data_IF_174269425181
#
_entry.id   IF_174269425181
#
_cell.length_a   1.000
_cell.length_b   1.000
_cell.length_c   1.000
_cell.angle_alpha   90.00
_cell.angle_beta   90.00
_cell.angle_gamma   90.00
#
_symmetry.space_group_name_H-M   'P 1'
#
loop_
_entity.id
_entity.type
_entity.pdbx_description
1 polymer ?
#
# COMPACT_ATOMS: atom_id res chain seq x y z
N UNK A 1 -28.23 19.73 -60.95
CA UNK A 1 -27.67 20.13 -59.99
C UNK A 1 -28.05 19.65 -58.78
N UNK A 2 -28.77 18.34 -58.41
CA UNK A 2 -28.62 17.98 -56.84
C UNK A 2 -27.92 17.52 -56.43
N UNK A 3 -26.78 16.19 -57.07
CA UNK A 3 -25.49 15.83 -56.63
C UNK A 3 -24.40 17.15 -56.01
N UNK A 4 -24.52 18.15 -56.47
CA UNK A 4 -23.64 18.78 -56.16
C UNK A 4 -23.63 19.08 -54.85
N UNK A 5 -24.98 19.65 -54.58
CA UNK A 5 -24.95 20.31 -53.39
C UNK A 5 -24.68 18.94 -51.80
N UNK A 6 -25.73 17.67 -52.56
CA UNK A 6 -25.48 16.82 -51.75
C UNK A 6 -23.72 16.28 -51.50
N UNK A 7 -23.03 16.85 -52.41
CA UNK A 7 -21.63 16.27 -51.69
C UNK A 7 -21.26 17.50 -50.93
N UNK A 8 -21.00 18.69 -51.34
CA UNK A 8 -20.88 19.72 -50.44
C UNK A 8 -21.38 19.50 -49.09
N UNK A 9 -23.05 19.52 -48.86
CA UNK A 9 -23.38 19.25 -47.23
C UNK A 9 -22.73 17.51 -46.51
N UNK A 10 -21.91 16.80 -47.73
CA UNK A 10 -21.07 15.97 -47.07
C UNK A 10 -20.06 16.46 -46.48
N UNK A 11 -19.64 17.27 -47.53
CA UNK A 11 -17.93 17.89 -47.29
C UNK A 11 -18.26 18.74 -45.50
N UNK A 12 -19.59 19.65 -45.55
CA UNK A 12 -19.89 20.51 -44.32
C UNK A 12 -20.01 20.03 -43.13
N UNK A 13 -20.23 18.79 -42.83
CA UNK A 13 -20.79 17.39 -42.12
C UNK A 13 -19.17 17.09 -41.49
N UNK A 14 -18.75 16.60 -42.49
CA UNK A 14 -17.31 15.48 -42.52
C UNK A 14 -16.30 16.85 -42.08
N UNK A 15 -16.43 17.77 -42.22
CA UNK A 15 -15.75 18.87 -41.04
C UNK A 15 -15.67 19.21 -40.22
N UNK A 16 -17.33 19.29 -40.01
CA UNK A 16 -17.51 19.36 -38.70
C UNK A 16 -17.37 17.82 -37.82
N UNK A 17 -16.92 17.14 -38.08
CA UNK A 17 -16.86 15.58 -37.79
C UNK A 17 -15.08 15.48 -37.64
N UNK A 18 -14.43 16.35 -38.35
CA UNK A 18 -12.98 16.14 -38.08
C UNK A 18 -12.78 17.47 -37.01
N UNK A 19 -13.13 18.45 -36.70
CA UNK A 19 -13.20 18.88 -35.53
C UNK A 19 -13.44 18.26 -34.54
N UNK A 20 -13.85 17.61 -34.00
CA UNK A 20 -14.12 16.63 -32.68
C UNK A 20 -13.45 15.20 -33.23
N UNK A 21 -12.90 15.26 -34.02
CA UNK A 21 -12.02 13.97 -34.11
C UNK A 21 -10.50 14.13 -33.41
N UNK A 22 -10.35 15.28 -32.83
CA UNK A 22 -9.10 15.64 -32.21
C UNK A 22 -9.59 15.65 -30.76
N UNK A 23 -10.76 15.54 -30.49
CA UNK A 23 -11.38 15.29 -28.60
C UNK A 23 -11.23 14.10 -29.01
N UNK A 24 -11.95 13.22 -29.56
CA UNK A 24 -12.02 11.94 -30.21
C UNK A 24 -10.90 11.15 -29.53
N UNK A 25 -9.48 11.34 -30.68
CA UNK A 25 -8.54 10.89 -30.07
C UNK A 25 -7.52 11.08 -29.16
N UNK A 26 -7.67 12.26 -28.37
CA UNK A 26 -7.33 12.70 -26.72
C UNK A 26 -8.28 11.27 -25.85
N UNK A 27 -9.09 11.10 -26.68
CA UNK A 27 -10.21 10.01 -25.50
C UNK A 27 -9.71 8.86 -25.97
N UNK A 28 -9.33 8.43 -26.99
CA UNK A 28 -8.97 6.65 -27.36
C UNK A 28 -7.82 6.23 -26.76
N UNK A 29 -7.41 6.98 -25.49
CA UNK A 29 -6.39 5.83 -24.34
C UNK A 29 -7.07 6.59 -23.16
N UNK A 30 -7.28 5.72 -22.74
CA UNK A 30 -7.46 5.67 -21.02
C UNK A 30 -6.41 5.34 -20.00
N UNK A 31 -5.65 6.04 -19.50
CA UNK A 31 -5.19 5.15 -18.10
C UNK A 31 -6.05 4.73 -16.95
N UNK A 32 -5.62 3.67 -16.83
CA UNK A 32 -5.97 3.16 -15.47
C UNK A 32 -5.12 2.38 -14.06
N UNK A 33 -5.54 2.15 -13.23
CA UNK A 33 -4.36 1.39 -12.33
C UNK A 33 -4.95 0.12 -12.02
N UNK A 34 -4.03 -0.75 -12.80
CA UNK A 34 -4.59 -2.21 -12.85
C UNK A 34 -3.27 -2.83 -11.89
N UNK A 35 -3.61 -3.84 -11.09
CA UNK A 35 -2.66 -4.61 -10.40
C UNK A 35 -1.60 -5.58 -10.77
N UNK A 36 -0.57 -5.41 -11.01
CA UNK A 36 0.80 -6.14 -11.71
C UNK A 36 1.06 -6.85 -10.86
N UNK A 37 1.04 -7.88 -11.39
CA UNK A 37 2.21 -9.30 -10.41
C UNK A 37 3.29 -9.51 -11.14
N UNK A 38 4.29 -9.55 -9.94
CA UNK A 38 5.64 -9.67 -11.22
C UNK A 38 6.47 -10.51 -9.98
N UNK A 39 7.47 -11.55 -10.43
CA UNK A 39 7.62 -12.40 -9.66
C UNK A 39 9.15 -11.29 -9.47
N UNK A 40 9.27 -11.46 -7.84
CA UNK A 40 10.65 -10.42 -7.35
C UNK A 40 11.60 -11.69 -6.41
N UNK A 41 12.84 -11.44 -6.01
CA UNK A 41 13.61 -11.84 -5.06
C UNK A 41 13.95 -11.30 -4.10
N UNK A 42 13.92 -11.67 -3.00
CA UNK A 42 13.95 -11.55 -1.79
C UNK A 42 15.52 -12.33 -1.12
N UNK A 43 15.88 -11.43 -0.36
CA UNK A 43 16.70 -12.20 0.45
C UNK A 43 16.99 -11.81 2.02
N UNK A 44 17.54 -13.14 2.89
CA UNK A 44 18.08 -12.60 4.37
C UNK A 44 19.38 -13.11 4.52
N UNK A 45 19.83 -12.43 5.39
CA UNK A 45 20.95 -12.23 6.11
C UNK A 45 20.60 -13.05 7.48
N UNK A 46 19.78 -13.73 7.98
CA UNK A 46 19.04 -13.46 9.25
C UNK A 46 18.70 -15.43 9.10
N UNK A 47 18.74 -16.25 10.23
CA UNK A 47 18.23 -16.91 10.23
C UNK A 47 18.18 -17.35 11.93
N UNK A 48 17.02 -18.56 12.52
CA UNK A 48 16.76 -19.05 13.88
C UNK A 48 17.88 -19.26 14.33
N UNK A 49 18.43 -18.60 15.36
CA UNK A 49 19.12 -18.87 16.46
C UNK A 49 18.59 -19.90 18.06
N UNK A 50 18.29 -21.55 17.54
CA UNK A 50 17.96 -22.01 18.84
C UNK A 50 19.01 -22.35 19.75
N UNK A 51 20.08 -21.76 20.09
CA UNK A 51 20.59 -22.01 20.85
C UNK A 51 21.68 -20.69 21.66
N UNK A 52 20.41 -19.33 20.80
CA UNK A 52 20.86 -17.83 21.54
C UNK A 52 21.17 -17.47 23.10
N UNK A 53 22.10 -17.07 23.10
CA UNK A 53 22.53 -16.86 24.65
C UNK A 53 23.71 -18.65 25.24
N UNK A 54 23.76 -19.43 24.56
CA UNK A 54 24.46 -20.99 24.74
C UNK A 54 26.12 -20.36 24.05
N UNK A 55 26.97 -21.32 24.44
CA UNK A 55 28.01 -21.14 23.62
C UNK A 55 28.26 -22.05 22.10
N UNK A 56 27.28 -22.47 21.42
CA UNK A 56 26.69 -22.88 20.27
C UNK A 56 25.82 -21.89 19.69
N UNK A 57 25.34 -20.87 20.49
CA UNK A 57 25.01 -19.94 19.65
C UNK A 57 25.58 -19.25 18.95
N UNK A 58 24.89 -18.24 17.94
CA UNK A 58 25.48 -17.09 17.25
C UNK A 58 25.45 -15.79 17.69
N UNK A 59 24.29 -15.46 18.61
CA UNK A 59 23.77 -14.39 18.83
C UNK A 59 24.25 -14.09 20.11
N UNK A 60 24.45 -12.64 20.56
CA UNK A 60 24.71 -12.31 21.37
C UNK A 60 24.71 -12.78 23.22
N UNK A 61 25.14 -13.24 23.86
CA UNK A 61 25.04 -13.98 24.96
C UNK A 61 23.89 -12.87 26.34
N UNK A 62 24.01 -11.44 26.30
CA UNK A 62 22.99 -10.54 26.81
C UNK A 62 22.00 -9.63 25.92
N UNK A 63 20.82 -10.75 25.54
CA UNK A 63 20.02 -10.01 25.24
C UNK A 63 19.24 -9.98 26.10
N UNK A 64 18.44 -8.37 25.93
CA UNK A 64 17.44 -8.24 26.96
C UNK A 64 16.66 -8.10 26.57
N UNK A 65 15.24 -8.28 27.78
CA UNK A 65 13.55 -8.73 27.59
C UNK A 65 12.82 -7.38 27.46
N UNK A 66 13.41 -6.72 28.09
CA UNK A 66 13.20 -4.92 28.32
C UNK A 66 12.55 -4.75 27.14
N UNK A 67 12.90 -4.25 25.72
CA UNK A 67 12.43 -3.84 24.42
C UNK A 67 11.58 -4.14 24.11
N UNK A 68 11.07 -5.87 23.93
CA UNK A 68 10.19 -6.25 23.83
C UNK A 68 9.07 -6.08 24.90
N UNK A 69 8.98 -5.87 25.98
CA UNK A 69 8.30 -5.19 26.98
C UNK A 69 7.51 -4.03 26.47
N UNK A 70 8.54 -3.02 26.41
CA UNK A 70 8.06 -1.80 26.12
C UNK A 70 7.38 -2.13 24.38
N UNK A 71 7.47 -2.62 23.32
CA UNK A 71 6.85 -2.78 22.35
C UNK A 71 5.25 -3.66 22.76
N UNK A 72 5.63 -4.29 23.58
CA UNK A 72 3.80 -5.21 23.71
C UNK A 72 3.36 -4.30 24.63
N UNK A 73 3.80 -2.92 25.51
CA UNK A 73 3.03 -2.13 26.40
C UNK A 73 2.30 -1.10 24.61
N UNK A 74 3.08 -0.42 23.93
CA UNK A 74 2.92 0.38 22.99
C UNK A 74 1.90 -0.55 21.74
N UNK A 75 2.24 -1.52 21.38
CA UNK A 75 1.54 -2.54 20.70
C UNK A 75 0.00 -2.96 21.27
N UNK A 76 0.11 -3.78 22.18
CA UNK A 76 -0.81 -4.54 22.94
C UNK A 76 -2.15 -4.20 23.84
N UNK A 77 -1.39 -2.78 24.79
CA UNK A 77 -2.14 -2.11 25.70
C UNK A 77 -2.72 -0.98 25.54
N UNK A 78 -1.65 -0.24 24.37
CA UNK A 78 -2.51 1.06 23.66
C UNK A 78 -2.96 0.86 22.10
N UNK A 79 -3.12 0.23 21.65
CA UNK A 79 -3.37 -0.07 20.18
C UNK A 79 -2.62 0.46 19.14
N UNK A 80 -0.96 0.35 19.44
CA UNK A 80 -0.52 0.52 18.13
C UNK A 80 0.21 -0.09 17.37
N UNK A 81 0.72 0.31 16.13
CA UNK A 81 0.92 -0.47 15.17
C UNK A 81 1.99 -1.80 15.67
N UNK A 82 1.98 -2.81 14.80
CA UNK A 82 2.75 -3.73 15.39
C UNK A 82 4.51 -3.43 14.89
N UNK A 83 5.67 -4.10 15.40
CA UNK A 83 6.97 -3.92 15.09
C UNK A 83 6.64 -4.80 13.58
N UNK A 84 8.10 -4.03 13.24
CA UNK A 84 8.03 -4.35 11.57
C UNK A 84 8.56 -6.25 11.50
N UNK A 85 7.94 -7.24 11.19
CA UNK A 85 8.48 -8.33 10.87
C UNK A 85 7.51 -9.27 11.97
N UNK A 86 6.27 -8.51 13.03
CA UNK A 86 5.76 -9.14 13.53
C UNK A 86 4.23 -8.85 13.55
N UNK A 87 3.16 -9.64 14.40
CA UNK A 87 2.02 -9.63 14.78
C UNK A 87 1.98 -9.80 16.14
N UNK A 88 0.52 -9.79 16.96
CA UNK A 88 0.55 -9.81 18.22
C UNK A 88 0.64 -11.08 18.72
N UNK A 89 1.12 -12.45 17.62
CA UNK A 89 1.19 -13.95 17.86
C UNK A 89 2.57 -14.59 17.18
N UNK A 90 2.69 -13.94 16.23
CA UNK A 90 3.91 -14.15 15.34
C UNK A 90 4.97 -13.33 15.29
N UNK A 91 6.40 -13.84 14.92
CA UNK A 91 7.44 -13.40 14.73
C UNK A 91 7.73 -13.79 13.47
N UNK A 92 8.31 -13.40 12.06
CA UNK A 92 8.16 -13.85 10.87
C UNK A 92 9.95 -13.19 10.30
N UNK A 93 10.56 -14.56 9.99
CA UNK A 93 12.07 -14.08 9.98
C UNK A 93 12.16 -13.52 8.78
N UNK A 94 13.28 -11.80 8.80
CA UNK A 94 13.26 -10.68 8.01
C UNK A 94 13.65 -11.17 7.07
N UNK A 95 13.08 -10.61 5.58
CA UNK A 95 13.68 -10.34 4.16
C UNK A 95 14.15 -8.77 3.36
N UNK A 96 14.80 -8.92 2.93
CA UNK A 96 14.94 -7.53 1.88
C UNK A 96 14.66 -7.47 0.90
N UNK A 97 13.93 -6.76 -0.26
CA UNK A 97 13.82 -7.11 -1.31
C UNK A 97 14.97 -6.40 -2.10
N UNK A 98 15.48 -7.24 -3.19
CA UNK A 98 16.94 -7.41 -4.01
C UNK A 98 16.42 -6.26 -5.29
N UNK A 99 15.25 -5.96 -5.61
CA UNK A 99 15.12 -4.71 -6.70
C UNK A 99 15.31 -3.56 -6.34
N UNK A 100 16.57 -2.43 -7.32
CA UNK A 100 16.05 -0.96 -7.11
C UNK A 100 14.90 -0.34 -6.29
N UNK A 101 13.68 -1.10 -7.54
CA UNK A 101 12.65 0.07 -7.50
C UNK A 101 11.69 -1.25 -6.88
N UNK A 102 11.91 -1.27 -5.24
CA UNK A 102 11.30 -2.21 -3.88
C UNK A 102 9.79 -1.66 -3.97
N UNK A 103 9.18 -0.91 -4.43
CA UNK A 103 8.02 -0.75 -3.59
C UNK A 103 6.96 -1.36 -4.23
N UNK A 104 6.39 -1.99 -3.04
CA UNK A 104 4.93 -2.88 -3.34
C UNK A 104 4.62 -3.37 -2.27
N UNK A 105 3.68 -4.42 -2.43
CA UNK A 105 3.45 -5.57 -1.80
C UNK A 105 4.14 -6.77 -2.70
N UNK A 106 4.46 -7.74 -1.10
CA UNK A 106 5.41 -8.98 -1.55
C UNK A 106 4.67 -9.93 -1.00
N UNK A 107 4.38 -11.32 -1.43
CA UNK A 107 3.95 -12.66 -1.15
C UNK A 107 5.42 -13.46 -1.11
N UNK A 108 5.71 -13.98 0.07
CA UNK A 108 6.77 -15.00 -0.03
C UNK A 108 6.92 -15.93 0.85
N UNK A 109 7.55 -17.36 0.97
CA UNK A 109 7.20 -18.27 1.65
C UNK A 109 8.39 -18.01 2.70
N UNK A 110 8.05 -17.97 4.00
CA UNK A 110 9.32 -17.61 5.25
C UNK A 110 8.38 -18.59 6.19
N UNK A 111 9.55 -18.39 7.00
CA UNK A 111 9.72 -18.88 8.68
C UNK A 111 8.77 -18.25 9.43
N UNK A 112 8.02 -18.48 10.38
CA UNK A 112 7.81 -18.13 11.78
C UNK A 112 7.81 -18.58 12.72
N UNK A 113 7.58 -17.92 14.09
CA UNK A 113 7.46 -18.55 15.33
C UNK A 113 6.51 -17.80 16.23
N UNK A 114 5.77 -18.43 17.12
CA UNK A 114 4.90 -18.02 17.77
C UNK A 114 4.92 -18.98 19.31
N UNK A 115 4.18 -18.47 20.13
CA UNK A 115 4.10 -18.85 21.11
C UNK A 115 2.34 -19.28 21.41
N UNK A 116 2.15 -20.08 22.59
CA UNK A 116 1.00 -19.70 23.32
C UNK A 116 1.21 -21.15 24.18
N UNK A 117 -0.17 -20.47 25.65
CA UNK A 117 -0.02 -20.74 26.38
C UNK A 117 -1.17 -21.74 26.96
N UNK A 118 -1.04 -23.23 27.38
CA UNK A 118 -1.92 -23.80 28.43
C UNK A 118 -1.78 -23.74 29.52
N UNK A 119 -3.30 -23.02 30.00
CA UNK A 119 -3.10 -22.55 31.17
C UNK A 119 -4.63 -22.69 31.98
N UNK A 120 -3.81 -23.08 33.48
CA UNK A 120 -4.64 -23.51 34.25
C UNK A 120 -5.30 -22.48 35.46
N UNK A 121 -5.97 -21.88 36.19
CA UNK A 121 -6.32 -20.82 36.83
C UNK A 121 -6.71 -21.63 38.21
N UNK A 122 -6.07 -21.80 39.58
CA UNK A 122 -6.50 -21.53 40.79
C UNK A 122 -7.21 -20.74 41.58
N UNK A 123 -8.00 -20.55 41.96
CA UNK A 123 -8.32 -19.57 43.58
C UNK A 123 -7.75 -20.23 44.54
N UNK A 124 -7.70 -19.48 45.90
CA UNK A 124 -7.43 -19.63 47.14
C UNK A 124 -8.21 -20.84 47.75
N UNK A 125 -9.53 -21.22 47.34
CA UNK A 125 -10.33 -22.22 47.71
C UNK A 125 -9.62 -23.60 46.88
N UNK A 126 -9.05 -23.58 45.91
CA UNK A 126 -8.47 -24.71 44.77
C UNK A 126 -6.91 -25.40 45.61
N UNK A 127 -6.44 -24.40 45.77
CA UNK A 127 -5.13 -24.61 46.59
C UNK A 127 -5.24 -24.64 47.66
N UNK A 128 -6.29 -24.33 48.93
CA UNK A 128 -6.61 -25.14 50.05
C UNK A 128 -6.97 -26.33 49.98
N UNK A 129 -7.61 -26.92 49.00
CA UNK A 129 -8.27 -28.10 48.68
C UNK A 129 -6.82 -29.10 48.71
N UNK A 130 -5.56 -28.60 47.77
CA UNK A 130 -4.62 -29.13 47.42
C UNK A 130 -3.38 -29.23 48.33
N UNK A 131 -3.76 -28.27 49.68
CA UNK A 131 -2.60 -28.03 50.71
C UNK A 131 -1.52 -27.27 49.38
N UNK A 132 -2.26 -26.75 48.64
CA UNK A 132 -0.76 -26.44 47.60
C UNK A 132 -0.13 -24.61 47.76
N UNK A 133 -0.80 -24.03 48.86
CA UNK A 133 -0.68 -23.30 49.66
C UNK A 133 -0.30 -22.62 50.97
N UNK A 134 0.76 -22.36 51.81
CA UNK A 134 0.74 -21.95 52.91
C UNK A 134 1.42 -20.35 53.36
N UNK A 135 1.37 -20.04 54.64
CA UNK A 135 1.59 -18.58 54.91
C UNK A 135 2.61 -19.30 55.87
N UNK A 136 4.15 -18.06 56.09
CA UNK A 136 4.95 -18.58 57.40
C UNK A 136 4.83 -16.72 57.98
N UNK A 137 4.66 -16.80 58.85
CA UNK A 137 4.41 -15.23 59.29
C UNK A 137 6.19 -15.09 60.08
N UNK A 138 6.85 -13.80 59.75
CA UNK A 138 7.85 -13.52 60.07
C UNK A 138 8.04 -12.65 61.20
N UNK A 139 7.79 -13.21 62.20
CA UNK A 139 7.80 -13.22 63.64
C UNK A 139 8.96 -11.83 64.30
N UNK A 140 8.80 -10.38 64.37
CA UNK A 140 9.68 -9.19 64.67
C UNK A 140 10.09 -7.96 63.80
N UNK A 141 9.33 -8.42 62.51
CA UNK A 141 9.61 -6.99 61.80
C UNK A 141 8.71 -5.93 62.21
N UNK A 142 9.35 -5.09 61.63
CA UNK A 142 8.35 -3.53 61.53
C UNK A 142 7.34 -3.72 60.91
N UNK A 143 7.39 -4.33 59.76
CA UNK A 143 6.70 -4.39 58.26
C UNK A 143 5.38 -5.50 58.30
N UNK A 144 5.29 -6.22 59.62
CA UNK A 144 4.34 -7.44 59.54
C UNK A 144 4.82 -8.18 58.68
N UNK A 145 6.06 -8.66 57.83
CA UNK A 145 6.23 -9.82 56.96
C UNK A 145 5.78 -11.06 57.13
N UNK A 146 5.16 -11.33 55.66
CA UNK A 146 4.70 -12.86 55.64
C UNK A 146 4.91 -13.20 54.04
N UNK A 147 5.61 -14.31 54.60
CA UNK A 147 5.89 -15.08 53.60
C UNK A 147 4.65 -16.04 52.82
N UNK A 148 4.18 -16.12 51.46
CA UNK A 148 3.29 -16.57 50.88
C UNK A 148 3.81 -17.82 50.45
N UNK A 149 3.62 -19.51 50.27
CA UNK A 149 4.36 -20.27 49.58
C UNK A 149 3.10 -21.25 48.65
N UNK A 150 3.49 -21.26 47.70
CA UNK A 150 2.73 -22.02 46.73
C UNK A 150 3.76 -23.21 46.60
N UNK A 151 3.14 -24.70 47.13
CA UNK A 151 3.90 -26.12 46.87
C UNK A 151 2.61 -26.88 46.29
N UNK A 152 2.71 -26.98 44.82
CA UNK A 152 1.60 -27.90 44.27
C UNK A 152 2.18 -28.69 43.43
N UNK A 153 1.61 -29.34 42.95
CA UNK A 153 1.64 -30.37 41.75
C UNK A 153 1.31 -30.34 40.03
N UNK A 154 0.97 -29.94 39.33
CA UNK A 154 0.98 -29.56 37.77
C UNK A 154 1.14 -30.21 36.93
N UNK A 155 0.21 -31.26 36.52
CA UNK A 155 0.49 -32.43 35.40
C UNK A 155 1.72 -33.12 35.31
N UNK A 156 2.24 -33.26 36.71
CA UNK A 156 3.69 -33.65 36.60
C UNK A 156 4.89 -33.07 36.97
N UNK A 157 4.37 -31.83 37.12
CA UNK A 157 5.46 -30.99 37.82
C UNK A 157 5.24 -30.37 38.80
N UNK A 158 6.36 -30.84 40.13
CA UNK A 158 6.51 -29.84 41.08
C UNK A 158 6.66 -28.17 40.98
N UNK A 159 5.54 -27.55 41.57
CA UNK A 159 5.98 -26.13 41.87
C UNK A 159 5.87 -25.68 43.14
N UNK A 160 7.11 -24.89 43.32
CA UNK A 160 7.38 -24.34 44.73
C UNK A 160 8.19 -23.33 44.50
N UNK A 161 7.15 -22.02 45.34
CA UNK A 161 7.68 -21.02 45.02
C UNK A 161 6.89 -20.09 46.26
N UNK A 162 7.68 -18.76 46.50
CA UNK A 162 8.09 -18.39 47.79
C UNK A 162 7.32 -16.84 47.13
N UNK A 163 6.84 -15.83 47.89
CA UNK A 163 6.96 -14.16 47.80
C UNK A 163 6.46 -14.00 48.89
N UNK A 164 7.13 -12.36 49.64
CA UNK A 164 7.00 -11.70 50.67
C UNK A 164 5.77 -10.59 50.41
N UNK A 165 4.87 -10.64 51.54
CA UNK A 165 3.73 -10.04 51.72
C UNK A 165 4.01 -9.13 52.97
N UNK A 166 3.90 -7.64 52.68
CA UNK A 166 4.07 -6.53 53.71
C UNK A 166 3.14 -5.64 53.58
N UNK A 167 2.81 -5.26 54.95
CA UNK A 167 2.05 -4.54 55.17
C UNK A 167 1.54 -3.05 54.29
N UNK A 168 2.31 -2.48 53.87
CA UNK A 168 2.65 -1.09 53.23
C UNK A 168 2.04 -1.43 51.78
N UNK A 169 2.08 -2.38 51.42
CA UNK A 169 1.86 -2.82 49.60
C UNK A 169 0.16 -3.67 49.88
N UNK A 170 -0.61 -2.69 48.92
CA UNK A 170 -2.05 -3.11 48.77
C UNK A 170 -2.69 -4.10 47.28
N UNK A 171 -1.05 -4.27 46.41
CA UNK A 171 -1.67 -4.89 45.70
C UNK A 171 -0.43 -6.10 45.07
N UNK A 172 -0.42 -6.94 45.37
CA UNK A 172 0.94 -8.28 44.84
C UNK A 172 0.11 -8.64 42.92
N UNK A 173 1.21 -8.70 42.14
CA UNK A 173 1.20 -9.25 41.12
C UNK A 173 2.61 -9.81 40.87
N UNK A 174 3.04 -11.28 40.77
CA UNK A 174 4.13 -11.81 40.74
C UNK A 174 4.12 -12.78 39.88
N UNK A 175 4.99 -12.60 38.91
CA UNK A 175 5.27 -14.17 37.68
C UNK A 175 6.69 -15.15 38.35
N UNK A 176 6.56 -16.00 37.45
CA UNK A 176 7.10 -17.04 38.21
C UNK A 176 7.26 -17.80 36.83
N UNK A 177 8.83 -19.02 37.18
CA UNK A 177 8.69 -19.89 36.13
C UNK A 177 9.58 -21.38 36.86
N UNK A 178 9.28 -22.37 36.49
CA UNK A 178 9.55 -23.46 37.00
C UNK A 178 10.31 -24.44 36.03
N UNK A 179 11.71 -25.20 36.20
CA UNK A 179 11.81 -26.16 35.05
C UNK A 179 11.50 -27.29 35.41
N UNK A 180 10.73 -28.23 34.73
CA UNK A 180 9.48 -29.51 35.06
C UNK A 180 10.42 -30.68 34.23
N UNK A 181 11.61 -30.77 33.58
CA UNK A 181 11.97 -31.75 32.78
C UNK A 181 11.31 -31.78 31.55
N UNK A 182 11.39 -32.72 30.92
CA UNK A 182 11.22 -33.52 30.13
C UNK A 182 9.86 -34.27 29.56
N UNK A 183 9.90 -35.35 30.86
CA UNK A 183 8.60 -35.83 31.23
C UNK A 183 7.35 -34.82 31.45
N UNK A 184 7.05 -33.60 31.71
CA UNK A 184 6.00 -33.05 32.62
C UNK A 184 6.06 -31.47 31.80
N UNK A 185 6.34 -32.06 30.29
CA UNK A 185 6.52 -30.70 29.39
C UNK A 185 7.13 -29.55 29.87
N UNK A 186 8.81 -29.81 30.16
CA UNK A 186 9.28 -28.67 30.02
C UNK A 186 9.50 -27.71 30.90
N UNK A 187 8.69 -27.07 31.31
CA UNK A 187 8.47 -26.21 32.15
C UNK A 187 6.87 -24.79 32.34
N UNK A 188 6.91 -24.80 33.68
CA UNK A 188 5.86 -23.93 33.72
C UNK A 188 6.50 -22.69 34.22
N UNK A 189 5.20 -21.61 33.25
CA UNK A 189 5.85 -20.02 33.65
C UNK A 189 4.01 -19.78 34.06
N UNK A 190 4.19 -19.12 35.46
CA UNK A 190 3.03 -18.93 36.11
C UNK A 190 2.87 -17.43 36.78
N UNK A 191 1.95 -16.70 37.47
CA UNK A 191 1.82 -15.49 38.06
C UNK A 191 0.48 -15.93 39.24
N UNK A 192 0.76 -15.39 40.44
CA UNK A 192 -0.31 -15.09 41.36
C UNK A 192 -0.42 -13.79 41.38
N UNK A 193 -1.91 -13.18 41.59
CA UNK A 193 -2.17 -11.87 42.33
C UNK A 193 -2.98 -11.79 42.99
N UNK A 194 -3.10 -10.80 44.05
CA UNK A 194 -4.18 -10.41 45.16
C UNK A 194 -3.99 -9.33 45.89
N UNK A 195 -4.90 -8.87 46.56
CA UNK A 195 -4.87 -7.77 47.48
C UNK A 195 -4.67 -7.70 48.70
N UNK A 196 -3.79 -7.58 49.36
CA UNK A 196 -3.52 -7.07 50.31
C UNK A 196 -4.48 -7.22 51.69
N UNK A 197 -4.92 -8.02 52.42
CA UNK A 197 -5.87 -7.96 53.21
C UNK A 197 -5.38 -9.13 54.68
N UNK A 198 -4.53 -8.69 56.00
CA UNK A 198 -4.06 -9.08 56.98
C UNK A 198 -5.58 -10.09 57.81
N UNK A 199 -6.53 -9.81 57.52
CA UNK A 199 -7.83 -10.45 58.14
C UNK A 199 -7.94 -11.59 57.55
N UNK A 200 -7.45 -11.69 56.04
CA UNK A 200 -7.57 -13.10 55.19
C UNK A 200 -6.17 -14.19 55.56
N UNK A 201 -7.01 -15.31 55.40
CA UNK A 201 -6.30 -16.65 55.71
C UNK A 201 -5.28 -16.52 55.32
N UNK A 202 -4.61 -15.89 54.14
CA UNK A 202 -3.30 -15.62 53.26
C UNK A 202 -2.42 -14.22 53.46
N UNK A 203 -3.37 -13.42 54.22
CA UNK A 203 -3.00 -12.10 53.99
C UNK A 203 -3.20 -11.22 52.93
N UNK A 204 -3.84 -12.23 51.61
CA UNK A 204 -4.56 -11.77 50.38
C UNK A 204 -6.14 -12.25 50.41
N UNK A 205 -6.58 -11.15 49.89
CA UNK A 205 -8.02 -11.33 49.41
C UNK A 205 -7.64 -11.46 47.62
N UNK A 206 -9.27 -12.14 46.74
CA UNK A 206 -8.85 -12.61 45.69
C UNK A 206 -8.16 -13.21 45.30
N UNK A 207 -6.68 -13.93 45.77
CA UNK A 207 -6.04 -14.31 45.27
C UNK A 207 -6.47 -15.35 44.00
N UNK A 208 -5.73 -15.38 43.05
CA UNK A 208 -5.37 -15.96 41.87
C UNK A 208 -4.17 -16.42 41.73
N UNK A 209 -4.09 -17.77 41.34
CA UNK A 209 -3.00 -18.16 41.01
C UNK A 209 -2.75 -18.71 39.04
N UNK A 210 -2.19 -18.10 38.37
CA UNK A 210 -2.29 -18.47 37.13
C UNK A 210 -1.06 -19.56 36.52
N UNK A 211 -1.28 -20.94 36.10
CA UNK A 211 -0.13 -21.91 36.13
C UNK A 211 -0.30 -22.51 34.82
N UNK A 212 0.99 -22.23 33.86
CA UNK A 212 0.80 -22.59 32.12
C UNK A 212 1.95 -23.02 31.64
N UNK A 213 1.53 -23.79 30.99
CA UNK A 213 2.49 -24.96 29.95
C UNK A 213 2.59 -23.87 28.89
N UNK A 214 4.07 -23.54 28.38
CA UNK A 214 4.25 -22.60 27.13
C UNK A 214 4.52 -23.54 25.89
N UNK A 215 3.75 -23.48 24.76
CA UNK A 215 4.31 -23.99 24.06
C UNK A 215 4.11 -23.61 22.22
N UNK A 216 6.12 -23.34 22.32
CA UNK A 216 6.08 -22.94 21.13
C UNK A 216 6.25 -23.73 19.60
N UNK A 217 6.08 -22.80 18.69
CA UNK A 217 6.12 -23.09 17.48
C UNK A 217 6.14 -22.59 16.18
N UNK A 218 6.88 -23.91 15.36
CA UNK A 218 7.80 -22.96 14.10
C UNK A 218 6.55 -23.56 13.22
N UNK A 219 6.16 -22.40 12.37
CA UNK A 219 5.22 -22.41 11.27
C UNK A 219 5.75 -21.95 10.09
N UNK A 220 5.80 -22.51 8.57
CA UNK A 220 5.90 -22.31 7.37
C UNK A 220 4.66 -21.76 7.00
N UNK A 221 5.21 -20.22 6.42
CA UNK A 221 4.01 -19.37 5.97
C UNK A 221 4.43 -18.72 4.98
N UNK A 222 3.46 -18.80 4.23
CA UNK A 222 2.93 -17.50 3.09
C UNK A 222 2.44 -16.40 3.69
N UNK A 223 3.64 -15.18 3.55
CA UNK A 223 3.60 -13.96 4.06
C UNK A 223 3.31 -12.99 3.15
N UNK A 224 2.68 -12.17 3.10
CA UNK A 224 1.96 -10.77 2.49
C UNK A 224 2.69 -9.19 3.28
N UNK A 225 3.98 -8.69 2.89
CA UNK A 225 4.02 -7.42 3.25
C UNK A 225 4.29 -6.39 2.31
N UNK A 226 4.09 -5.22 2.99
CA UNK A 226 4.39 -3.54 2.62
C UNK A 226 5.17 -3.33 2.28
N UNK A 227 5.81 -3.06 1.32
CA UNK A 227 7.18 -1.90 1.29
C UNK A 227 6.75 -0.46 0.59
N UNK A 228 6.12 0.41 1.62
CA UNK A 228 5.95 1.20 0.53
C UNK A 228 6.66 2.78 0.86
N UNK A 229 7.98 2.90 1.54
CA UNK A 229 9.02 4.21 1.84
C UNK A 229 10.02 3.78 1.65
N UNK A 230 11.03 4.63 1.58
CA UNK A 230 12.17 4.67 0.80
C UNK A 230 12.69 4.53 2.80
N UNK A 231 11.92 5.04 3.48
CA UNK A 231 12.45 5.00 5.23
C UNK A 231 11.99 4.43 6.26
N UNK A 232 10.77 3.87 5.73
CA UNK A 232 10.22 3.13 7.07
C UNK A 232 9.87 1.40 6.84
N UNK A 233 10.33 0.86 7.66
CA UNK A 233 9.75 -0.38 8.27
C UNK A 233 8.85 -1.05 7.65
N UNK A 234 9.02 -2.38 7.04
CA UNK A 234 8.15 -3.29 5.94
C UNK A 234 7.02 -3.83 7.40
N UNK A 235 5.67 -3.53 6.66
CA UNK A 235 4.28 -3.86 7.46
C UNK A 235 4.06 -5.56 7.10
N UNK A 236 3.30 -6.47 8.23
CA UNK A 236 2.71 -7.43 7.64
C UNK A 236 1.03 -7.02 7.22
N UNK A 237 0.82 -7.09 6.02
CA UNK A 237 -0.39 -7.30 5.59
C UNK A 237 -1.35 -8.75 6.03
N UNK A 238 -0.86 -9.48 5.72
CA UNK A 238 -1.56 -11.13 6.04
C UNK A 238 -0.56 -12.25 6.15
N UNK A 239 -0.67 -13.36 6.66
CA UNK A 239 -0.50 -14.38 6.44
C UNK A 239 -1.16 -15.92 6.63
N UNK A 240 -0.33 -16.65 5.75
CA UNK A 240 -1.07 -18.03 6.21
C UNK A 240 -0.28 -19.39 6.32
N UNK A 241 -0.47 -20.24 7.89
CA UNK A 241 0.02 -21.11 8.01
C UNK A 241 0.10 -22.22 7.09
N UNK A 242 0.91 -22.55 6.30
CA UNK A 242 0.40 -24.20 5.94
C UNK A 242 1.11 -25.76 6.14
N UNK A 243 1.93 -25.06 7.40
CA UNK A 243 2.45 -26.22 8.59
C UNK A 243 3.27 -25.85 9.48
N UNK A 244 2.63 -26.29 10.87
CA UNK A 244 2.63 -26.11 12.25
C UNK A 244 3.99 -27.17 12.44
N UNK A 245 5.15 -27.25 13.65
CA UNK A 245 5.74 -27.80 14.27
C UNK A 245 6.02 -27.51 15.45
N UNK A 246 5.45 -27.96 16.88
CA UNK A 246 6.30 -27.52 17.94
C UNK A 246 7.67 -27.45 18.08
N UNK A 247 8.29 -26.68 18.76
CA UNK A 247 9.76 -27.45 19.04
C UNK A 247 10.01 -26.66 20.49
N UNK A 248 10.80 -26.75 21.01
CA UNK A 248 11.91 -26.47 22.34
C UNK A 248 13.42 -25.43 22.14
N UNK A 249 13.22 -24.17 21.73
CA UNK A 249 14.23 -23.72 22.09
C UNK A 249 15.13 -23.72 22.66
N UNK A 250 16.46 -23.98 22.84
CA UNK A 250 17.66 -24.19 24.34
C UNK A 250 17.37 -22.84 25.17
N UNK A 251 17.23 -21.97 24.82
CA UNK A 251 17.34 -20.31 25.29
C UNK A 251 15.75 -20.41 26.35
N UNK A 252 14.53 -20.67 25.67
CA UNK A 252 13.52 -20.77 26.37
C UNK A 252 13.82 -21.04 27.79
N UNK A 253 13.97 -21.65 28.33
CA UNK A 253 14.26 -22.13 29.66
C UNK A 253 14.91 -21.15 30.81
N UNK A 254 15.89 -20.43 29.77
CA UNK A 254 16.81 -19.07 30.41
C UNK A 254 15.83 -17.75 30.15
N UNK A 255 15.03 -17.49 29.17
CA UNK A 255 14.43 -16.68 28.78
C UNK A 255 13.19 -16.48 29.94
N UNK A 256 12.89 -17.23 30.35
CA UNK A 256 11.78 -17.81 30.86
C UNK A 256 11.88 -17.49 32.68
N UNK A 257 13.37 -17.88 32.92
CA UNK A 257 13.65 -17.25 34.48
C UNK A 257 14.12 -16.14 33.96
N UNK A 258 14.35 -15.42 33.47
CA UNK A 258 14.39 -13.92 33.26
C UNK A 258 13.46 -12.52 32.97
N UNK A 259 12.04 -13.25 32.56
CA UNK A 259 10.79 -12.32 32.89
C UNK A 259 10.56 -11.92 34.14
N UNK A 260 10.15 -12.75 35.24
CA UNK A 260 10.27 -12.13 36.40
C UNK A 260 11.16 -11.42 37.22
N UNK A 261 12.80 -11.53 36.37
CA UNK A 261 13.50 -10.29 37.28
C UNK A 261 13.47 -8.78 36.75
N UNK A 262 12.51 -9.01 35.52
CA UNK A 262 12.30 -7.61 35.50
C UNK A 262 11.24 -7.02 36.47
N UNK A 263 11.33 -5.85 37.31
CA UNK A 263 10.74 -5.14 38.40
C UNK A 263 10.75 -3.68 37.79
N UNK A 264 9.90 -3.02 37.97
CA UNK A 264 9.61 -1.53 37.76
C UNK A 264 9.73 -0.88 39.40
N UNK A 265 10.46 -0.05 39.79
CA UNK A 265 10.52 0.66 41.28
C UNK A 265 8.72 1.21 41.10
N UNK A 266 7.68 1.12 41.95
CA UNK A 266 6.89 1.59 42.34
C UNK A 266 7.29 2.54 43.42
N UNK A 267 7.87 4.20 43.28
CA UNK A 267 7.84 4.94 44.55
C UNK A 267 6.73 5.27 45.66
N UNK A 268 5.49 4.86 45.43
CA UNK A 268 4.49 4.97 46.20
C UNK A 268 4.22 3.28 47.00
N UNK A 269 5.17 2.40 46.34
CA UNK A 269 5.20 0.84 47.19
C UNK A 269 3.59 0.44 46.81
N UNK A 270 2.45 0.88 46.91
CA UNK A 270 1.09 0.45 46.82
C UNK A 270 1.19 -1.15 45.94
N UNK A 271 2.10 -1.33 44.61
CA UNK A 271 1.81 -1.95 43.93
C UNK A 271 3.05 -2.69 43.57
N UNK A 272 3.15 -4.06 44.43
CA UNK A 272 4.03 -5.10 44.24
C UNK A 272 4.23 -5.66 42.47
N UNK A 273 4.97 -5.49 41.69
CA UNK A 273 4.10 -6.42 40.35
C UNK A 273 5.55 -6.34 39.37
N UNK A 274 5.96 -7.22 39.14
CA UNK A 274 7.22 -7.29 37.93
C UNK A 274 6.43 -6.70 36.70
N UNK A 275 7.30 -6.30 35.45
CA UNK A 275 6.70 -5.35 34.59
C UNK A 275 5.99 -6.85 33.79
N UNK A 276 6.30 -7.93 33.66
CA UNK A 276 5.02 -8.69 32.66
C UNK A 276 3.51 -8.88 33.65
N UNK A 277 4.00 -9.04 34.91
CA UNK A 277 2.42 -8.79 35.72
C UNK A 277 2.11 -7.28 35.14
N UNK A 278 2.34 -6.44 35.71
CA UNK A 278 1.85 -4.82 34.99
C UNK A 278 1.12 -5.13 34.05
N UNK A 279 1.69 -5.40 32.79
CA UNK A 279 1.15 -5.60 31.66
C UNK A 279 -0.15 -6.78 31.33
N UNK A 280 -0.03 -7.36 31.97
CA UNK A 280 -1.40 -8.88 32.23
C UNK A 280 -2.42 -8.06 32.94
N UNK A 281 -1.95 -7.27 33.78
CA UNK A 281 -3.52 -6.70 34.58
C UNK A 281 -3.43 -5.39 34.02
N UNK A 282 -2.86 -4.92 33.43
CA UNK A 282 -2.91 -3.56 32.40
C UNK A 282 -3.99 -3.66 31.16
N UNK A 283 -3.51 -4.93 30.92
CA UNK A 283 -4.39 -5.27 29.29
C UNK A 283 -5.64 -5.96 30.08
N UNK A 284 -5.80 -6.92 30.89
CA UNK A 284 -6.90 -7.04 31.88
C UNK A 284 -8.04 -5.93 32.18
N UNK A 285 -7.57 -4.81 32.76
CA UNK A 285 -8.19 -3.64 33.34
C UNK A 285 -9.03 -3.07 32.43
N UNK A 286 -8.42 -3.02 31.82
CA UNK A 286 -8.26 -1.90 30.32
C UNK A 286 -7.88 -0.71 31.19
N UNK A 287 -7.32 0.10 32.33
CA UNK A 287 -7.75 1.11 32.73
C UNK A 287 -6.20 0.92 32.84
N UNK A 288 -6.24 2.47 33.15
CA UNK A 288 -4.29 3.58 33.20
C UNK A 288 -4.01 3.38 34.38
N UNK A 289 -5.07 2.89 35.87
CA UNK A 289 -4.47 3.06 36.65
C UNK A 289 -4.70 1.30 37.38
N UNK A 290 -3.89 0.63 37.93
CA UNK A 290 -3.99 -0.60 38.54
C UNK A 290 -3.88 -0.36 40.07
N UNK A 291 -5.33 -0.03 40.29
CA UNK A 291 -5.27 0.16 41.73
C UNK A 291 -6.69 -0.70 42.09
N UNK A 292 -6.97 -1.46 40.98
CA UNK A 292 -8.02 -3.00 41.17
C UNK A 292 -7.61 -3.47 40.37
N UNK A 293 -7.49 -4.97 41.30
CA UNK A 293 -6.89 -6.34 39.92
C UNK A 293 -8.70 -6.90 39.58
N UNK A 294 -8.10 -7.21 38.22
CA UNK A 294 -9.50 -7.62 37.64
C UNK A 294 -10.12 -8.88 37.67
N UNK A 295 -11.35 -9.55 37.44
CA UNK A 295 -11.67 -11.05 37.76
C UNK A 295 -10.60 -12.01 36.87
N UNK A 296 -10.62 -13.00 37.76
CA UNK A 296 -9.64 -14.25 37.54
C UNK A 296 -9.91 -14.39 35.85
N UNK A 297 -10.93 -14.51 35.31
CA UNK A 297 -10.74 -15.27 33.81
C UNK A 297 -10.07 -13.95 32.98
N UNK A 298 -10.49 -12.70 33.31
CA UNK A 298 -9.92 -11.14 32.45
C UNK A 298 -8.13 -11.94 32.48
N UNK A 299 -7.74 -11.91 33.92
CA UNK A 299 -6.52 -12.16 34.40
C UNK A 299 -5.69 -13.41 33.00
N UNK A 300 -6.46 -14.71 33.24
CA UNK A 300 -6.01 -15.45 32.62
C UNK A 300 -6.09 -15.37 30.68
N UNK A 301 -6.96 -15.11 30.68
CA UNK A 301 -7.13 -14.51 29.01
C UNK A 301 -6.06 -13.07 28.50
N UNK A 302 -5.62 -12.67 29.52
CA UNK A 302 -4.63 -11.48 29.27
C UNK A 302 -3.38 -12.01 29.26
N UNK A 303 -3.10 -13.14 30.27
CA UNK A 303 -1.80 -13.74 30.39
C UNK A 303 -1.29 -14.09 29.11
N UNK A 304 -1.83 -15.02 28.58
CA UNK A 304 -1.69 -15.68 27.30
C UNK A 304 -1.44 -14.94 25.86
N UNK A 305 -2.24 -13.85 26.10
CA UNK A 305 -2.52 -12.60 24.64
C UNK A 305 -0.57 -12.05 25.20
N UNK A 306 -0.52 -11.23 26.26
CA UNK A 306 0.70 -11.13 26.78
C UNK A 306 1.95 -11.31 26.56
N UNK A 307 1.92 -12.87 26.88
CA UNK A 307 2.85 -13.75 26.57
C UNK A 307 3.19 -14.03 25.23
N UNK A 308 1.86 -14.52 24.20
CA UNK A 308 2.38 -14.67 22.89
C UNK A 308 2.71 -13.48 22.17
N UNK A 309 2.62 -11.98 22.52
CA UNK A 309 2.91 -10.90 22.22
C UNK A 309 4.48 -10.77 22.54
N UNK A 310 4.45 -10.94 23.48
CA UNK A 310 6.35 -10.50 23.96
C UNK A 310 7.14 -11.43 23.42
N UNK A 311 6.52 -13.34 23.46
CA UNK A 311 7.14 -14.20 22.39
C UNK A 311 7.93 -13.46 21.00
N UNK A 312 6.49 -12.91 20.32
CA UNK A 312 6.61 -13.05 19.05
C UNK A 312 7.59 -11.59 18.85
N UNK A 313 7.76 -10.83 19.74
CA UNK A 313 8.53 -9.06 19.66
C UNK A 313 9.90 -9.53 20.30
N UNK A 314 10.05 -10.32 21.27
CA UNK A 314 11.72 -11.01 21.51
C UNK A 314 12.05 -11.43 20.57
N UNK A 315 11.40 -12.53 20.20
CA UNK A 315 12.27 -13.49 19.13
C UNK A 315 12.56 -12.84 17.49
N UNK A 316 11.78 -11.34 17.29
CA UNK A 316 12.31 -10.56 16.25
C UNK A 316 13.36 -9.55 16.42
N UNK A 317 13.34 -9.10 17.70
CA UNK A 317 14.87 -8.56 18.01
C UNK A 317 15.96 -9.25 18.34
N UNK A 318 15.65 -10.37 19.02
CA UNK A 318 16.60 -11.30 19.47
C UNK A 318 17.00 -12.45 19.57
N UNK A 319 15.76 -13.08 18.54
CA UNK A 319 15.92 -14.31 17.85
C UNK A 319 16.58 -14.80 16.62
N UNK A 320 16.79 -14.05 16.00
CA UNK A 320 17.77 -13.96 14.84
C UNK A 320 18.47 -13.75 14.65
N UNK A 321 19.72 -14.86 14.47
CA UNK A 321 21.23 -14.49 14.48
C UNK A 321 21.72 -14.01 12.91
N UNK A 322 22.59 -14.03 12.66
CA UNK A 322 23.37 -13.57 11.32
C UNK A 322 23.96 -15.06 10.67
N UNK A 323 23.40 -14.86 9.08
CA UNK A 323 23.24 -15.68 8.86
C UNK A 323 24.26 -15.77 7.21
N UNK A 324 24.42 -16.71 6.70
CA UNK A 324 24.89 -16.42 4.88
C UNK A 324 23.82 -16.00 4.62
N UNK A 325 23.18 -15.20 3.55
CA UNK A 325 22.84 -14.74 2.70
C UNK A 325 22.11 -15.91 1.83
N UNK A 326 20.71 -16.02 1.98
CA UNK A 326 19.60 -16.96 1.54
C UNK A 326 18.31 -16.10 0.92
N UNK A 327 18.47 -16.72 -0.67
CA UNK A 327 17.41 -16.09 -1.57
C UNK A 327 16.40 -16.72 -1.39
N UNK A 328 14.73 -15.90 -1.59
CA UNK A 328 13.82 -16.31 -2.03
C UNK A 328 13.12 -15.87 -2.73
N UNK A 329 12.49 -16.44 -3.97
CA UNK A 329 11.34 -16.05 -4.61
C UNK A 329 10.29 -15.90 -4.77
N UNK A 330 9.42 -14.88 -4.63
CA UNK A 330 8.32 -14.46 -4.68
C UNK A 330 7.16 -13.72 -5.63
N UNK A 331 6.48 -13.04 -5.08
CA UNK A 331 5.34 -12.24 -6.12
C UNK A 331 5.52 -10.63 -5.44
N UNK A 332 5.83 -9.58 -6.22
CA UNK A 332 5.47 -8.34 -6.13
C UNK A 332 4.36 -7.89 -6.29
N UNK A 333 3.31 -7.53 -6.18
CA UNK A 333 2.21 -6.95 -6.27
C UNK A 333 2.20 -5.33 -6.03
N UNK A 334 2.22 -4.86 -7.36
CA UNK A 334 1.88 -2.83 -7.16
C UNK A 334 0.97 -3.18 -8.41
N UNK A 335 0.22 -1.77 -8.02
CA UNK A 335 -0.45 -0.81 -8.88
C UNK A 335 0.42 -0.28 -10.20
N UNK A 336 0.07 -0.57 -11.07
CA UNK A 336 0.95 0.25 -12.77
C UNK A 336 -0.23 1.27 -13.40
N UNK A 337 -0.13 1.86 -13.79
CA UNK A 337 -0.33 2.77 -15.04
C UNK A 337 -0.33 2.03 -16.17
N UNK A 338 -1.49 1.04 -16.68
CA UNK A 338 -1.80 0.77 -17.95
C UNK A 338 -2.70 1.62 -18.96
N UNK A 339 -2.17 1.63 -20.33
CA UNK A 339 -2.86 2.37 -21.46
C UNK A 339 -4.25 1.39 -21.90
N UNK A 340 -5.06 1.68 -21.76
CA UNK A 340 -6.07 0.60 -22.19
C UNK A 340 -6.68 1.69 -23.59
N UNK A 341 -6.95 1.23 -24.75
CA UNK A 341 -7.69 1.62 -25.73
C UNK A 341 -8.91 1.42 -25.81
N UNK A 342 -9.41 2.88 -25.37
CA UNK A 342 -10.82 2.85 -25.73
C UNK A 342 -12.07 2.71 -26.45
N UNK A 343 -12.48 1.24 -27.25
CA UNK A 343 -13.14 0.36 -28.19
C UNK A 343 -13.73 1.72 -29.08
N UNK A 344 -15.03 2.25 -28.12
CA UNK A 344 -15.81 3.66 -29.16
C UNK A 344 -15.14 4.08 -29.92
N UNK A 345 -14.18 5.00 -28.93
CA UNK A 345 -13.54 6.33 -29.28
C UNK A 345 -12.77 5.76 -30.19
N UNK A 346 -11.57 4.92 -30.45
CA UNK A 346 -10.98 4.13 -31.47
C UNK A 346 -11.84 3.90 -32.72
N UNK A 347 -12.85 2.98 -32.74
CA UNK A 347 -13.99 2.76 -33.58
C UNK A 347 -14.56 4.10 -34.36
N UNK A 348 -15.00 5.21 -33.54
CA UNK A 348 -15.26 6.44 -33.80
C UNK A 348 -14.29 7.31 -34.88
N UNK A 349 -13.41 7.09 -34.35
CA UNK A 349 -12.24 8.00 -34.69
C UNK A 349 -11.81 7.38 -36.39
N UNK A 350 -11.96 5.70 -36.65
CA UNK A 350 -11.37 4.75 -37.69
C UNK A 350 -12.67 4.80 -38.46
N UNK A 351 -13.86 4.97 -38.45
CA UNK A 351 -15.27 5.55 -39.09
C UNK A 351 -14.96 6.76 -39.41
N UNK A 352 -14.71 7.60 -39.19
CA UNK A 352 -14.70 9.09 -39.65
C UNK A 352 -13.42 9.23 -40.60
N UNK A 353 -12.16 8.85 -40.29
CA UNK A 353 -11.00 9.45 -41.15
C UNK A 353 -11.27 8.32 -42.51
N UNK A 354 -11.75 7.39 -42.32
CA UNK A 354 -11.69 6.17 -43.33
C UNK A 354 -13.14 7.19 -44.32
N UNK A 355 -14.41 7.62 -44.08
CA UNK A 355 -15.26 8.20 -44.41
C UNK A 355 -14.37 9.35 -45.16
N UNK A 356 -14.06 10.18 -44.46
CA UNK A 356 -12.75 11.16 -45.19
C UNK A 356 -12.04 10.81 -46.37
N UNK A 357 -11.73 9.81 -45.93
CA UNK A 357 -10.55 9.07 -47.31
C UNK A 357 -11.19 9.03 -48.91
N UNK A 358 -12.42 8.48 -48.41
CA UNK A 358 -13.38 7.63 -49.48
C UNK A 358 -13.88 9.06 -50.14
N UNK A 359 -14.38 9.91 -49.48
CA UNK A 359 -15.00 11.11 -50.29
C UNK A 359 -14.12 12.38 -50.68
N UNK A 360 -12.65 12.18 -49.88
CA UNK A 360 -11.42 12.98 -50.93
C UNK A 360 -10.90 12.05 -52.05
N UNK A 361 -10.86 11.02 -52.25
CA UNK A 361 -10.39 10.36 -53.22
C UNK A 361 -11.97 10.55 -54.27
N UNK A 362 -13.38 10.77 -53.83
CA UNK A 362 -14.13 10.75 -54.90
C UNK A 362 -14.31 12.34 -55.38
N UNK A 363 -14.03 13.20 -54.44
CA UNK A 363 -14.03 14.79 -55.04
C UNK A 363 -12.45 14.94 -55.70
N UNK A 364 -11.26 14.01 -55.28
CA UNK A 364 -10.26 14.44 -56.19
C UNK A 364 -10.38 13.86 -57.74
N UNK A 365 -11.67 12.71 -57.93
CA UNK A 365 -11.60 11.94 -59.30
C UNK A 365 -12.98 13.06 -59.77
N UNK A 366 -13.94 13.38 -58.76
CA UNK A 366 -14.98 14.71 -59.49
C UNK A 366 -14.20 16.14 -59.90
N UNK A 367 -12.83 16.44 -59.46
CA UNK A 367 -12.62 17.65 -59.42
C UNK A 367 -11.30 17.28 -60.63
N UNK A 368 -10.89 16.00 -61.18
CA UNK A 368 -10.33 15.75 -62.07
C UNK A 368 -11.00 15.72 -63.18
N UNK A 369 -11.99 15.01 -63.44
CA UNK A 369 -12.96 14.68 -64.28
C UNK A 369 -13.81 16.33 -64.84
N UNK A 370 -14.02 17.12 -64.32
CA UNK A 370 -14.39 18.31 -64.45
C UNK A 370 -13.42 19.40 -64.46
N UNK A 371 -11.91 19.39 -64.43
CA UNK A 371 -11.35 20.28 -64.69
C UNK A 371 -11.15 21.54 -65.31
N UNK A 372 -12.38 21.16 -66.65
CA UNK A 372 -12.35 22.51 -67.33
C UNK A 372 -13.61 23.21 -66.75
N UNK A 373 -14.46 23.15 -65.72
CA UNK A 373 -15.29 23.81 -65.18
C UNK A 373 -14.51 24.78 -64.13
N UNK A 374 -14.26 23.93 -63.88
CA UNK A 374 -13.69 24.65 -62.55
C UNK A 374 -12.34 25.01 -62.88
N UNK A 375 -11.59 25.39 -63.60
CA UNK A 375 -11.03 26.70 -63.98
C UNK A 375 -11.37 27.55 -64.34
N UNK A 376 -12.60 27.67 -65.53
CA UNK A 376 -13.74 28.96 -65.64
C UNK A 376 -13.85 29.74 -64.30
N UNK A 377 -14.74 28.70 -63.15
CA UNK A 377 -14.69 29.34 -61.95
C UNK A 377 -13.76 30.26 -60.88
N UNK A 378 -12.14 29.08 -61.05
CA UNK A 378 -11.10 29.94 -60.45
C UNK A 378 -10.92 31.70 -61.42
N UNK A 379 -10.86 31.10 -62.45
CA UNK A 379 -10.71 32.60 -63.33
C UNK A 379 -12.08 33.71 -63.10
N UNK A 380 -12.59 33.15 -62.94
CA UNK A 380 -13.95 34.24 -62.64
C UNK A 380 -13.40 34.78 -61.47
N UNK A 381 -13.48 34.01 -59.96
CA UNK A 381 -13.01 34.36 -58.79
C UNK A 381 -12.11 35.11 -58.66
N UNK A 382 -10.69 35.19 -59.41
CA UNK A 382 -9.85 35.78 -59.75
C UNK A 382 -10.08 36.68 -60.86
N UNK A 383 -10.45 37.44 -61.90
CA UNK A 383 -11.53 38.43 -62.48
C UNK A 383 -12.24 39.14 -61.23
N UNK A 384 -13.06 38.58 -60.38
CA UNK A 384 -13.77 39.48 -59.35
C UNK A 384 -12.60 40.24 -58.20
N UNK A 385 -11.20 39.04 -57.67
CA UNK A 385 -10.60 39.57 -57.11
C UNK A 385 -9.71 40.93 -57.06
N UNK A 386 -9.28 40.63 -58.53
CA UNK A 386 -8.58 41.78 -59.43
C UNK A 386 -9.89 43.05 -59.37
N UNK A 387 -10.78 43.18 -59.82
CA UNK A 387 -11.89 43.81 -59.64
C UNK A 387 -11.88 44.66 -58.34
N UNK A 388 -12.07 43.97 -57.32
CA UNK A 388 -11.91 44.42 -55.91
C UNK A 388 -10.45 45.05 -55.18
N UNK A 389 -9.30 44.64 -56.09
CA UNK A 389 -8.23 44.88 -54.98
C UNK A 389 -7.54 46.30 -54.99
N UNK A 390 -8.32 46.89 -56.56
CA UNK A 390 -8.15 48.37 -56.45
C UNK A 390 -9.59 49.25 -55.58
N UNK A 391 -9.38 49.42 -54.57
CA UNK A 391 -10.18 50.13 -53.72
C UNK A 391 -9.88 51.50 -53.96
N UNK A 392 -9.22 52.16 -54.63
CA UNK A 392 -9.06 53.60 -55.58
C UNK A 392 -8.87 54.08 -56.91
N UNK A 393 -9.72 52.82 -57.77
CA UNK A 393 -9.15 53.26 -58.91
C UNK A 393 -10.48 53.16 -59.84
N UNK A 394 -11.37 54.16 -60.67
CA UNK A 394 -12.49 53.87 -61.45
C UNK A 394 -12.64 52.85 -62.56
N UNK A 395 -11.79 51.78 -62.15
CA UNK A 395 -11.97 50.96 -63.01
C UNK A 395 -13.67 50.26 -63.33
N UNK A 396 -14.61 50.03 -61.92
CA UNK A 396 -15.94 49.92 -62.16
C UNK A 396 -16.66 51.00 -63.11
N UNK A 397 -16.09 52.60 -62.44
CA UNK A 397 -16.97 53.27 -63.46
C UNK A 397 -16.62 53.20 -64.98
N UNK A 398 -15.11 52.94 -65.25
CA UNK A 398 -15.31 52.94 -66.88
C UNK A 398 -15.62 51.62 -67.42
N UNK A 399 -16.03 50.53 -67.07
CA UNK A 399 -16.80 49.36 -67.42
C UNK A 399 -17.63 49.74 -67.73
N UNK A 400 -18.74 50.47 -66.80
CA UNK A 400 -19.95 50.59 -66.92
C UNK A 400 -19.94 52.12 -68.34
N UNK A 401 -18.90 52.47 -68.17
CA UNK A 401 -19.58 53.56 -69.35
C UNK A 401 -18.77 52.95 -70.64
N UNK A 402 -17.95 51.43 -70.98
CA UNK A 402 -17.66 51.36 -72.17
C UNK A 402 -18.90 50.33 -72.52
N UNK A 403 -19.99 49.81 -71.69
CA UNK A 403 -20.98 48.87 -71.36
C UNK A 403 -22.12 50.11 -72.42
N UNK A 404 -22.19 51.12 -71.63
CA UNK A 404 -23.33 51.97 -72.43
C UNK A 404 -23.06 52.37 -73.53
N UNK A 405 -21.54 52.45 -73.57
CA UNK A 405 -20.98 53.40 -75.19
C UNK A 405 -21.31 51.92 -76.20
N UNK A 406 -21.18 50.67 -75.87
CA UNK A 406 -21.64 49.43 -76.77
C UNK A 406 -22.89 49.35 -76.82
N UNK A 407 -23.78 49.82 -76.34
CA UNK A 407 -25.44 49.77 -76.43
C UNK A 407 -26.00 50.08 -77.32
N UNK A 408 -25.47 51.07 -78.94
CA UNK A 408 -25.98 51.99 -79.87
C UNK A 408 -25.41 51.18 -80.67
N UNK A 409 -24.92 49.68 -80.88
CA UNK A 409 -25.02 49.25 -82.12
C UNK A 409 -26.14 47.68 -82.52
N UNK A 410 -26.74 47.53 -83.20
CA UNK A 410 -27.31 46.50 -83.04
C UNK A 410 -26.76 45.02 -83.63
N UNK A 411 -26.54 44.11 -82.45
CA UNK A 411 -26.19 42.58 -83.50
C UNK A 411 -25.55 42.45 -82.71
N UNK A 412 -26.13 40.81 -82.54
CA UNK A 412 -25.14 39.35 -82.20
C UNK A 412 -24.88 39.17 -80.83
N UNK A 413 -25.49 38.56 -80.24
CA UNK A 413 -24.97 37.58 -78.68
C UNK A 413 -23.59 37.46 -78.60
N UNK A 414 -22.95 37.75 -77.78
CA UNK A 414 -21.82 37.13 -77.84
C UNK A 414 -21.34 36.75 -75.94
N UNK A 415 -21.93 35.48 -75.71
CA UNK A 415 -21.30 34.58 -74.40
C UNK A 415 -19.73 35.07 -74.64
N UNK A 416 -19.04 35.33 -73.35
CA UNK A 416 -17.22 34.86 -73.38
C UNK A 416 -16.76 35.72 -73.65
N UNK A 417 -16.24 37.56 -73.16
CA UNK A 417 -14.75 38.15 -72.67
C UNK A 417 -14.60 37.76 -71.92
N UNK A 418 -13.84 37.20 -72.40
CA UNK A 418 -12.09 37.00 -71.21
C UNK A 418 -11.66 38.22 -70.56
N UNK A 419 -11.92 38.50 -69.13
CA UNK A 419 -11.50 39.36 -68.74
C UNK A 419 -9.60 40.29 -68.50
N UNK A 420 -9.27 38.86 -69.00
CA UNK A 420 -8.10 38.90 -69.05
C UNK A 420 -7.10 39.38 -70.60
N UNK A 421 -8.26 38.98 -71.56
CA UNK A 421 -8.03 39.91 -72.79
C UNK A 421 -8.62 41.21 -73.31
N UNK A 422 -9.38 41.74 -72.22
CA UNK A 422 -9.67 42.80 -72.06
C UNK A 422 -8.62 44.05 -71.36
N UNK A 423 -8.12 43.15 -70.33
CA UNK A 423 -7.02 44.38 -69.62
C UNK A 423 -6.16 44.44 -70.55
N UNK A 424 -5.40 43.15 -71.67
CA UNK A 424 -4.58 43.43 -72.92
C UNK A 424 -4.62 44.75 -73.66
N UNK A 425 -5.95 45.30 -73.99
CA UNK A 425 -6.23 46.10 -74.46
C UNK A 425 -6.02 47.44 -74.05
N UNK A 426 -6.06 47.48 -72.65
CA UNK A 426 -5.33 49.05 -71.92
C UNK A 426 -4.33 49.46 -72.26
N UNK A 427 -4.02 50.93 -72.76
CA UNK A 427 -2.72 50.84 -73.62
C UNK A 427 -1.70 51.26 -72.32
N UNK A 428 -1.74 51.40 -71.27
CA UNK A 428 -0.54 51.59 -70.13
C UNK A 428 0.21 50.29 -69.92
N UNK A 429 -0.25 49.07 -70.08
CA UNK A 429 -0.04 47.69 -70.27
C UNK A 429 0.67 46.93 -71.29
N UNK A 430 0.45 47.57 -72.79
CA UNK A 430 0.65 47.65 -74.01
C UNK A 430 1.98 47.23 -74.46
N UNK A 431 3.20 47.71 -73.58
CA UNK A 431 4.75 48.06 -73.19
C UNK A 431 5.77 46.71 -72.57
N UNK A 432 4.76 46.17 -71.70
CA UNK A 432 5.38 45.42 -70.59
C UNK A 432 4.76 43.64 -70.80
N UNK A 433 6.42 42.46 -71.08
CA UNK A 433 5.73 41.24 -70.91
C UNK A 433 5.50 40.70 -69.59
N UNK A 434 4.09 40.45 -69.65
CA UNK A 434 3.32 39.73 -68.12
C UNK A 434 3.20 38.34 -69.05
N UNK A 435 3.44 37.53 -67.86
CA UNK A 435 3.49 35.93 -68.55
C UNK A 435 3.04 35.21 -67.01
N UNK A 436 2.46 33.94 -67.35
CA UNK A 436 2.22 33.28 -65.77
C UNK A 436 2.90 31.91 -65.98
N UNK A 437 3.26 31.50 -65.33
CA UNK A 437 4.13 30.35 -65.31
C UNK A 437 4.21 29.43 -64.06
N UNK A 438 4.34 28.20 -63.89
CA UNK A 438 4.67 27.06 -63.00
C UNK A 438 2.82 26.23 -62.23
N UNK A 439 3.37 25.68 -61.38
CA UNK A 439 1.98 25.11 -60.42
C UNK A 439 2.46 25.00 -58.49
N UNK A 440 1.62 26.33 -58.15
CA UNK A 440 0.76 26.84 -58.37
C UNK A 440 1.16 28.51 -59.18
N UNK A 441 0.26 28.52 -59.96
CA UNK A 441 0.30 29.64 -61.26
C UNK A 441 0.62 30.88 -60.75
N UNK A 442 2.52 31.37 -60.74
CA UNK A 442 2.67 33.18 -59.89
C UNK A 442 2.85 33.60 -61.61
N UNK A 443 2.22 34.99 -61.14
CA UNK A 443 2.15 36.38 -62.33
C UNK A 443 3.27 36.72 -62.48
N UNK A 444 4.33 36.96 -63.08
CA UNK A 444 5.32 37.37 -63.53
C UNK A 444 5.32 38.47 -64.42
N UNK A 445 5.66 39.84 -63.64
CA UNK A 445 5.51 41.41 -64.55
C UNK A 445 6.82 41.56 -64.75
N UNK A 446 7.34 41.57 -66.00
CA UNK A 446 8.87 42.36 -65.70
C UNK A 446 8.79 43.56 -66.07
N UNK A 447 9.28 44.62 -65.28
CA UNK A 447 10.00 45.86 -65.25
C UNK A 447 11.34 46.37 -65.83
N UNK A 448 11.38 47.17 -66.78
CA UNK A 448 12.57 47.43 -67.24
C UNK A 448 14.03 47.29 -66.30
#
# INVERSE_FOLDING_TARGET
MRAGHVLLGICLILRAALWTAGGLTAAIFATTLVPSDTPATLYSVKEFDEYLGWDEGKGTGNSSVTPAFDIVSATVLRSGENYPWTTDTHSFLPFIPVSKDFRGNYTFVTESYSSNLDCTIATEEDLVKIKGVSLDLEEGDDLDSAQIRFGFKHEGCDVNKWFTLTNNTLQYARTWSTDCGLSSGRARFGMFSGSYNATERFHLSNLTVVTCQPLIYKSNVTLEMSFLNDTATPKVIKFSESSRQQLWPFFISRWLRDIPRYSLFDPTIYNDMDTFSRLVIGHASREATLDTLPDKQKIGNSFNVIFASLFANFMTLEGYSSAQSREVTGTMSRLRLRLFVVKSAATATVVILAVTFVTTVILALHLHRNRHITSLYMDLLLGTAILLRNGGSSGLDSYLNDRVISNNAPSLGTYGTNLVEAEKRKSDVKSREVWVEGTPRTLHIKWP
#
